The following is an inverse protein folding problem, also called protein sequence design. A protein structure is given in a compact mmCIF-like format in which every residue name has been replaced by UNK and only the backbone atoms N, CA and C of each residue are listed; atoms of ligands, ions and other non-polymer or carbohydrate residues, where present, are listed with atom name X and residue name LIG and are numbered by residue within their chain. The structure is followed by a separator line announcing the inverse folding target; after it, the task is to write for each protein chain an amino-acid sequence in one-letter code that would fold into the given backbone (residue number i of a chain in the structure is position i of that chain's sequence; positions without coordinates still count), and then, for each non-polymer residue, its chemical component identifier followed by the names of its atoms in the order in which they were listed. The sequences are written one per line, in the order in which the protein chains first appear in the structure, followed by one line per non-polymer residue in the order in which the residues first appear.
data_IF_258146090219
#
_entry.id   IF_258146090219
#
_cell.length_a   1.000
_cell.length_b   1.000
_cell.length_c   1.000
_cell.angle_alpha   90.00
_cell.angle_beta   90.00
_cell.angle_gamma   90.00
#
_symmetry.space_group_name_H-M   'P 1'
#
loop_
_entity.id
_entity.type
_entity.pdbx_description
1 polymer ?
#
# COMPACT_ATOMS: atom_id res chain seq x y z
N UNK A 1 -6.32 -16.04 2.87
CA UNK A 1 -6.10 -14.84 1.99
C UNK A 1 -6.93 -15.06 1.20
N UNK A 2 -7.32 -13.72 0.64
CA UNK A 2 -8.39 -13.35 0.20
C UNK A 2 -7.98 -13.24 -1.05
N UNK A 3 -8.36 -13.37 -2.28
CA UNK A 3 -8.30 -12.83 -4.10
C UNK A 3 -9.68 -12.31 -3.60
N UNK A 4 -9.50 -11.20 -4.59
CA UNK A 4 -10.67 -10.36 -5.34
C UNK A 4 -10.73 -11.45 -6.98
N UNK A 5 -12.03 -11.60 -7.03
CA UNK A 5 -12.56 -11.87 -8.47
C UNK A 5 -13.47 -11.14 -9.05
N UNK A 6 -12.60 -10.29 -10.52
CA UNK A 6 -13.55 -9.48 -11.18
C UNK A 6 -14.73 -9.36 -11.53
N UNK A 7 -14.78 -10.96 -11.90
CA UNK A 7 -16.62 -11.24 -12.42
C UNK A 7 -17.50 -11.39 -11.20
N UNK A 8 -17.31 -11.45 -10.22
CA UNK A 8 -18.43 -11.60 -9.49
C UNK A 8 -18.21 -10.85 -7.72
N UNK A 9 -17.37 -9.49 -7.87
CA UNK A 9 -17.47 -8.82 -6.78
C UNK A 9 -17.39 -8.87 -5.39
N UNK A 10 -16.80 -10.54 -5.36
CA UNK A 10 -16.41 -11.16 -4.07
C UNK A 10 -15.02 -11.60 -4.08
N UNK A 11 -14.85 -11.31 -2.84
CA UNK A 11 -13.49 -12.03 -2.25
C UNK A 11 -13.27 -13.50 -2.75
N UNK A 12 -12.78 -13.93 -3.38
CA UNK A 12 -11.77 -15.63 -2.90
C UNK A 12 -10.64 -15.55 -2.00
N UNK A 13 -10.82 -16.66 -1.17
CA UNK A 13 -9.80 -17.37 -0.95
C UNK A 13 -8.65 -18.04 -1.59
N UNK A 14 -7.59 -17.28 -1.60
CA UNK A 14 -6.54 -17.78 -2.01
C UNK A 14 -5.04 -18.63 -1.15
N UNK A 15 -4.40 -19.77 -1.54
CA UNK A 15 -3.53 -20.03 -0.59
C UNK A 15 -2.11 -19.02 -0.77
N UNK A 16 -1.27 -19.38 0.61
CA UNK A 16 -0.30 -18.65 0.68
C UNK A 16 0.56 -18.90 -0.39
N UNK A 17 0.93 -20.21 -1.01
CA UNK A 17 2.08 -20.81 -1.89
C UNK A 17 1.11 -19.89 -3.42
N UNK A 18 0.06 -19.97 -3.35
CA UNK A 18 -0.90 -19.67 -4.76
C UNK A 18 -0.14 -17.67 -5.08
N UNK A 19 -0.72 -16.86 -3.54
CA UNK A 19 -0.60 -15.69 -3.48
C UNK A 19 1.02 -15.26 -3.73
N UNK A 20 1.76 -16.15 -3.03
CA UNK A 20 3.55 -15.95 -3.31
C UNK A 20 4.10 -16.13 -4.55
N UNK A 21 3.40 -17.46 -5.86
CA UNK A 21 3.67 -17.08 -6.86
C UNK A 21 3.30 -16.22 -7.37
N UNK A 22 1.99 -16.19 -6.92
CA UNK A 22 1.42 -14.98 -8.55
C UNK A 22 1.74 -13.69 -8.01
N UNK A 23 2.03 -13.05 -6.73
CA UNK A 23 2.17 -11.68 -6.70
C UNK A 23 3.15 -11.27 -7.66
N UNK A 24 3.27 -9.96 -7.76
CA UNK A 24 4.28 -9.49 -8.54
C UNK A 24 4.40 -7.51 -8.29
N UNK A 25 5.91 -7.07 -8.81
CA UNK A 25 6.02 -5.83 -8.06
C UNK A 25 4.66 -4.91 -8.89
N UNK A 26 4.08 -4.01 -7.63
CA UNK A 26 3.32 -3.18 -8.25
C UNK A 26 1.67 -3.25 -7.84
N UNK A 27 2.10 -4.55 -7.41
CA UNK A 27 0.29 -4.93 -6.90
C UNK A 27 0.19 -5.03 -5.29
N UNK A 28 -1.24 -4.63 -5.08
CA UNK A 28 -1.04 -3.91 -3.50
C UNK A 28 -1.79 -5.21 -2.73
N UNK A 29 -1.50 -4.89 -1.06
CA UNK A 29 -2.05 -5.54 -0.03
C UNK A 29 -2.77 -4.75 1.24
N UNK A 30 -4.29 -5.08 0.87
CA UNK A 30 -5.06 -4.36 1.81
C UNK A 30 -4.99 -4.91 3.23
N UNK A 31 -5.17 -4.33 4.22
CA UNK A 31 -5.27 -4.78 5.75
C UNK A 31 -6.78 -4.51 6.26
N UNK A 32 -7.06 -5.66 6.67
CA UNK A 32 -8.27 -6.03 7.55
C UNK A 32 -7.58 -6.00 8.72
N UNK A 33 -7.81 -5.17 9.67
CA UNK A 33 -6.70 -5.42 11.51
C UNK A 33 -8.17 -5.14 12.72
N UNK A 34 -8.35 -6.16 13.15
CA UNK A 34 -9.14 -6.26 14.45
C UNK A 34 -8.28 -5.50 15.94
N UNK A 35 -7.27 -4.90 15.20
CA UNK A 35 -7.24 -3.78 16.38
C UNK A 35 -7.84 -2.66 16.81
N UNK A 36 -8.06 -2.47 17.99
CA UNK A 36 -9.06 -1.15 18.54
C UNK A 36 -8.83 0.11 17.70
N UNK A 37 -7.41 0.40 17.59
CA UNK A 37 -7.14 1.92 16.78
C UNK A 37 -7.42 1.42 15.49
N UNK A 38 -7.36 0.57 14.43
CA UNK A 38 -8.18 0.18 12.97
C UNK A 38 -9.09 0.19 12.86
N UNK A 39 -10.03 -0.10 13.84
CA UNK A 39 -11.43 -0.28 13.98
C UNK A 39 -12.01 1.13 14.03
N UNK A 40 -11.61 2.06 14.80
CA UNK A 40 -11.90 3.63 14.67
C UNK A 40 -11.65 4.19 13.59
N UNK A 41 -10.44 3.65 12.76
CA UNK A 41 -10.09 4.29 11.33
C UNK A 41 -11.41 3.38 10.52
N UNK A 42 -11.45 2.37 10.74
CA UNK A 42 -12.49 1.90 10.18
C UNK A 42 -13.76 2.11 10.04
N UNK A 43 -14.27 2.49 11.27
CA UNK A 43 -15.48 2.93 11.57
C UNK A 43 -15.95 3.83 11.26
N UNK A 44 -14.60 5.41 11.03
CA UNK A 44 -14.46 6.85 10.69
C UNK A 44 -14.65 6.46 9.25
N UNK A 45 -13.94 6.16 8.77
CA UNK A 45 -13.75 5.88 7.32
C UNK A 45 -15.09 4.51 6.33
N UNK A 46 -16.15 4.32 6.94
CA UNK A 46 -17.08 3.40 6.30
C UNK A 46 -16.34 2.03 5.92
N UNK A 47 -14.99 1.99 6.09
CA UNK A 47 -14.12 0.76 5.16
C UNK A 47 -13.75 -0.24 6.10
N UNK A 48 -13.76 -1.28 5.46
CA UNK A 48 -12.95 -2.36 6.45
C UNK A 48 -11.77 -2.45 5.99
N UNK A 49 -10.74 -1.40 5.15
CA UNK A 49 -9.52 -1.23 5.38
C UNK A 49 -8.98 -0.61 6.18
N UNK A 50 -7.89 -0.80 7.05
CA UNK A 50 -7.18 -0.25 8.04
C UNK A 50 -5.76 0.03 7.66
N UNK A 51 -5.16 -0.08 6.47
CA UNK A 51 -4.04 -0.17 6.14
C UNK A 51 -3.74 -0.43 4.88
N UNK A 52 -2.58 -0.34 3.66
CA UNK A 52 -2.31 -0.34 2.58
C UNK A 52 -0.83 -0.53 2.09
N UNK A 53 -0.23 -1.27 1.21
CA UNK A 53 0.93 -1.22 0.93
C UNK A 53 1.45 -1.76 -0.46
N UNK A 54 2.39 -1.34 -1.12
CA UNK A 54 2.50 -2.36 -2.42
C UNK A 54 3.07 -3.86 -2.19
N UNK A 55 3.30 -4.27 -3.01
CA UNK A 55 4.41 -5.73 -3.11
C UNK A 55 5.28 -4.87 -3.68
N UNK A 56 6.42 -5.65 -3.76
CA UNK A 56 7.57 -5.48 -4.07
C UNK A 56 8.91 -7.28 -4.03
N UNK A 57 8.45 -7.64 -5.49
CA UNK A 57 8.97 -9.11 -5.50
C UNK A 57 10.08 -8.76 -6.37
N UNK A 58 11.43 -9.72 -5.70
CA UNK A 58 12.95 -9.63 -5.98
C UNK A 58 13.44 -7.68 -6.32
N UNK A 59 13.14 -7.18 -5.91
CA UNK A 59 13.30 -5.73 -5.66
C UNK A 59 14.91 -5.26 -6.13
N UNK A 60 15.47 -6.25 -6.86
CA UNK A 60 16.96 -5.86 -7.36
C UNK A 60 16.90 -4.41 -7.98
N UNK A 61 15.83 -4.04 -8.37
CA UNK A 61 16.54 -2.73 -9.17
C UNK A 61 16.93 -1.17 -8.35
N UNK A 62 16.38 -1.91 -6.91
CA UNK A 62 16.38 -0.64 -5.98
C UNK A 62 18.02 -1.37 -5.51
N UNK A 63 18.15 -2.18 -4.76
CA UNK A 63 19.66 -2.87 -3.86
C UNK A 63 19.20 -4.38 -4.27
N UNK A 64 20.24 -4.90 -5.38
CA UNK A 64 20.64 -6.32 -5.59
C UNK A 64 20.41 -7.10 -4.77
N UNK A 65 21.06 -6.97 -3.15
CA UNK A 65 20.72 -8.05 -2.09
C UNK A 65 19.72 -7.91 -1.80
N UNK A 66 18.30 -7.33 -2.05
CA UNK A 66 16.77 -7.33 -2.13
C UNK A 66 16.45 -8.52 -2.69
N UNK A 67 16.69 -9.95 -2.25
CA UNK A 67 16.06 -11.49 -2.80
C UNK A 67 14.94 -11.69 -2.20
N UNK A 68 13.82 -11.63 -2.82
CA UNK A 68 12.35 -12.54 -2.00
C UNK A 68 11.12 -11.46 -2.10
N UNK A 69 10.42 -11.29 -1.44
CA UNK A 69 8.90 -10.61 -1.53
C UNK A 69 9.24 -9.69 -0.33
N UNK A 70 8.96 -8.89 -0.61
CA UNK A 70 8.93 -7.29 0.38
C UNK A 70 7.81 -6.52 0.35
N UNK A 71 7.21 -5.62 0.94
CA UNK A 71 6.30 -4.59 0.74
C UNK A 71 6.71 -3.50 1.03
N UNK A 72 6.43 -2.45 0.25
CA UNK A 72 6.77 -0.83 0.50
C UNK A 72 5.92 -0.46 1.27
N UNK A 73 5.88 0.06 2.37
CA UNK A 73 4.39 0.89 3.22
C UNK A 73 5.19 2.26 3.94
N UNK A 74 4.31 2.77 4.00
CA UNK A 74 4.91 3.97 5.68
C UNK A 74 3.85 3.59 6.73
N UNK A 75 4.46 3.07 7.88
CA UNK A 75 3.89 2.62 9.18
C UNK A 75 5.21 2.54 10.10
N UNK A 76 4.94 2.11 11.35
CA UNK A 76 5.73 2.03 12.02
C UNK A 76 6.00 0.36 12.35
N UNK A 77 7.21 0.05 12.34
CA UNK A 77 7.40 -1.24 12.49
C UNK A 77 8.62 -1.34 13.89
N UNK A 78 8.77 -2.46 14.16
CA UNK A 78 9.52 -2.82 14.65
C UNK A 78 10.67 -3.71 14.44
N UNK A 79 10.52 -3.56 13.66
CA UNK A 79 12.35 -4.33 12.20
C UNK A 79 12.86 -3.07 11.71
N UNK A 80 13.93 -3.29 11.28
CA UNK A 80 14.94 -2.27 10.30
C UNK A 80 14.14 -2.20 8.99
N UNK A 81 14.18 -1.48 8.25
CA UNK A 81 14.01 -1.36 7.35
C UNK A 81 15.30 -2.00 6.37
N UNK A 82 14.52 -3.22 5.46
CA UNK A 82 15.27 -4.25 4.26
C UNK A 82 16.36 -3.23 3.49
N UNK A 83 16.05 -2.13 3.13
CA UNK A 83 17.35 -1.84 2.10
C UNK A 83 18.37 -1.03 2.64
N UNK A 84 17.69 -0.11 3.80
CA UNK A 84 19.13 0.89 4.96
C UNK A 84 19.80 0.17 5.94
N UNK A 85 18.81 -0.69 6.67
CA UNK A 85 19.59 -1.29 7.78
C UNK A 85 18.93 -0.42 8.84
N UNK A 86 17.85 0.45 8.79
CA UNK A 86 17.63 1.37 9.97
C UNK A 86 16.70 1.22 10.07
N UNK A 87 16.56 1.82 11.79
CA UNK A 87 14.42 1.85 12.19
C UNK A 87 13.88 2.96 11.86
N UNK A 88 12.76 3.11 11.10
CA UNK A 88 12.35 4.17 10.65
C UNK A 88 10.82 4.36 11.02
N UNK A 89 10.41 5.28 11.49
CA UNK A 89 8.89 5.56 11.48
C UNK A 89 8.24 6.37 10.40
N UNK A 90 7.79 5.56 8.95
CA UNK A 90 7.25 6.34 8.37
C UNK A 90 7.80 5.17 6.73
N UNK A 91 8.25 5.68 5.88
CA UNK A 91 8.00 4.81 4.33
C UNK A 91 9.57 3.69 4.71
N UNK A 92 9.36 3.15 4.44
CA UNK A 92 10.10 1.57 5.00
C UNK A 92 9.57 -0.09 3.91
N UNK A 93 11.12 -0.79 3.88
CA UNK A 93 10.55 -1.87 3.08
C UNK A 93 10.84 -2.85 3.96
N UNK A 94 10.45 -3.80 3.79
CA UNK A 94 10.08 -4.65 5.23
C UNK A 94 9.84 -6.10 4.49
N UNK A 95 10.26 -7.16 4.75
CA UNK A 95 10.15 -8.43 4.28
C UNK A 95 8.17 -8.78 4.43
N UNK A 96 7.68 -9.18 3.23
CA UNK A 96 6.52 -9.94 3.14
C UNK A 96 5.72 -10.77 4.52
N UNK A 97 7.55 -11.62 4.70
CA UNK A 97 7.00 -13.32 5.22
C UNK A 97 6.58 -12.36 6.74
N UNK A 98 7.73 -11.13 7.05
CA UNK A 98 7.29 -10.33 8.94
C UNK A 98 5.63 -10.06 8.47
N UNK A 99 5.21 -9.74 7.86
CA UNK A 99 3.64 -9.11 7.43
C UNK A 99 2.49 -10.84 7.90
N UNK A 100 3.07 -11.38 6.86
CA UNK A 100 2.88 -12.79 6.94
C UNK A 100 2.61 -14.02 8.44
N UNK A 101 3.83 -13.40 9.22
CA UNK A 101 4.07 -14.31 10.17
C UNK A 101 2.92 -13.52 11.75
N UNK A 102 3.03 -11.93 11.48
CA UNK A 102 1.79 -11.33 12.26
C UNK A 102 0.71 -12.04 12.04
N UNK A 103 0.16 -11.81 10.98
CA UNK A 103 -1.39 -11.93 10.51
C UNK A 103 -1.79 -13.61 10.57
N UNK A 104 -0.60 -14.68 11.03
CA UNK A 104 -0.77 -16.28 11.21
C UNK A 104 -0.94 -16.24 12.56
N UNK A 105 -0.32 -15.64 13.33
CA UNK A 105 0.00 -16.08 15.00
C UNK A 105 -0.75 -15.04 15.77
N UNK A 106 -1.47 -13.97 15.41
CA UNK A 106 -2.15 -12.69 16.20
C UNK A 106 -3.34 -12.61 16.22
N UNK A 107 -4.47 -13.47 15.21
CA UNK A 107 -5.92 -13.50 14.53
C UNK A 107 -6.29 -11.90 14.54
N UNK A 108 -4.82 -10.96 13.84
CA UNK A 108 -4.79 -9.81 13.48
C UNK A 108 -5.93 -9.74 12.86
N UNK A 109 -6.79 -10.29 12.09
CA UNK A 109 -7.38 -10.44 10.93
C UNK A 109 -6.96 -11.09 9.56
N UNK A 110 -7.58 -10.09 8.58
CA UNK A 110 -7.39 -10.19 7.14
C UNK A 110 -6.61 -9.73 6.57
N UNK A 111 -5.87 -9.91 5.15
CA UNK A 111 -4.84 -9.83 3.84
C UNK A 111 -5.76 -9.63 3.00
N UNK A 112 -6.07 -9.09 2.19
CA UNK A 112 -6.61 -8.56 0.87
C UNK A 112 -5.37 -8.69 -0.12
N UNK A 113 -5.28 -9.31 -1.20
CA UNK A 113 -4.19 -8.99 -2.34
C UNK A 113 -5.04 -8.54 -3.22
N UNK A 114 -4.52 -7.68 -4.19
CA UNK A 114 -4.96 -7.40 -5.63
C UNK A 114 -4.23 -6.99 -6.37
N UNK A 115 -4.52 -7.45 -7.51
CA UNK A 115 -3.14 -7.56 -8.46
C UNK A 115 -3.33 -6.05 -9.58
N UNK A 116 -2.48 -5.63 -9.44
CA UNK A 116 -2.06 -4.49 -10.39
C UNK A 116 -1.71 -5.02 -12.38
N UNK A 117 -2.65 -4.64 -12.82
CA UNK A 117 -2.75 -5.03 -14.23
C UNK A 117 -1.91 -3.56 -14.96
N UNK A 118 -1.01 -4.03 -15.75
CA UNK A 118 -0.19 -2.72 -16.47
C UNK A 118 1.14 -3.43 -16.76
N UNK A 119 1.22 -3.15 -17.73
CA UNK A 119 2.46 -3.82 -18.65
C UNK A 119 3.67 -2.91 -17.41
N UNK A 120 4.44 -3.88 -17.07
CA UNK A 120 6.12 -3.48 -16.09
C UNK A 120 6.97 -4.07 -17.15
N UNK A 121 7.86 -2.98 -18.12
CA UNK A 121 8.47 -2.52 -18.46
C UNK A 121 9.64 -1.95 -17.67
N UNK A 122 10.50 -1.72 -18.51
CA UNK A 122 12.08 -0.56 -17.85
C UNK A 122 11.29 0.51 -17.17
N UNK A 123 10.58 1.34 -17.75
CA UNK A 123 9.81 2.63 -17.16
C UNK A 123 9.51 2.66 -16.17
N UNK A 124 8.37 1.43 -15.95
CA UNK A 124 7.93 1.38 -14.87
C UNK A 124 8.76 1.41 -13.33
N UNK A 125 9.55 0.40 -13.96
CA UNK A 125 10.73 0.11 -13.13
C UNK A 125 11.53 1.11 -12.31
N UNK A 126 11.67 1.95 -13.27
CA UNK A 126 12.66 3.19 -13.19
C UNK A 126 12.05 4.21 -12.37
N UNK A 127 10.23 4.50 -12.83
CA UNK A 127 9.80 5.49 -12.10
C UNK A 127 9.72 4.48 -10.51
N UNK A 128 9.43 3.57 -10.89
CA UNK A 128 9.00 3.19 -9.41
C UNK A 128 10.65 3.60 -8.25
N UNK A 129 11.75 3.17 -8.74
CA UNK A 129 12.64 3.04 -7.87
C UNK A 129 12.80 4.86 -7.86
N UNK A 130 12.83 5.31 -8.42
CA UNK A 130 12.77 6.95 -8.07
C UNK A 130 11.98 7.54 -7.33
N UNK A 131 10.76 7.21 -7.25
CA UNK A 131 9.35 7.08 -6.41
C UNK A 131 10.26 6.55 -4.44
N UNK A 132 10.97 5.43 -4.66
CA UNK A 132 11.19 4.89 -3.34
C UNK A 132 12.51 5.71 -2.80
N UNK A 133 13.47 5.77 -3.90
CA UNK A 133 14.79 6.57 -3.73
C UNK A 133 14.24 8.03 -3.32
N UNK A 134 13.08 8.53 -3.39
CA UNK A 134 12.85 10.03 -2.96
C UNK A 134 11.92 10.24 -1.50
N UNK A 135 11.40 8.95 -1.34
CA UNK A 135 10.11 8.65 -0.38
C UNK A 135 10.87 8.06 0.71
N UNK A 136 12.06 7.01 0.40
CA UNK A 136 12.36 6.39 1.50
C UNK A 136 13.00 7.49 2.62
N UNK A 137 12.65 6.84 3.82
CA UNK A 137 12.88 6.97 5.60
C UNK A 137 11.54 8.22 5.69
N UNK A 138 11.02 9.10 4.58
CA UNK A 138 10.36 10.18 4.99
C UNK A 138 9.31 9.46 6.40
N UNK A 139 8.88 10.57 7.15
CA UNK A 139 8.33 10.41 7.81
C UNK A 139 7.02 9.61 7.93
N UNK A 140 6.19 9.08 8.85
CA UNK A 140 4.62 8.67 8.68
C UNK A 140 3.79 10.13 8.96
N UNK A 141 2.63 10.65 8.69
CA UNK A 141 1.87 11.56 8.95
C UNK A 141 1.24 11.26 10.20
N UNK A 142 1.07 12.34 11.23
CA UNK A 142 0.82 12.41 12.29
C UNK A 142 -0.56 12.78 12.77
N UNK A 143 -0.85 13.82 11.45
CA UNK A 143 -1.84 15.00 11.24
C UNK A 143 -3.16 14.34 11.28
N UNK A 144 -4.12 14.41 12.47
CA UNK A 144 -5.33 14.31 12.21
C UNK A 144 -6.24 14.74 11.44
N UNK A 145 -5.65 16.15 10.80
CA UNK A 145 -6.91 16.76 10.02
C UNK A 145 -6.47 16.24 8.83
N UNK A 146 -5.42 16.22 8.57
CA UNK A 146 -5.10 15.26 7.13
C UNK A 146 -5.49 13.99 6.57
N UNK A 147 -5.83 13.50 7.95
CA UNK A 147 -6.46 11.83 8.05
C UNK A 147 -8.72 12.15 7.78
N UNK A 148 -8.63 13.52 8.69
CA UNK A 148 -9.95 13.74 8.79
C UNK A 148 -10.49 14.18 6.75
N UNK A 149 -9.30 15.04 6.50
CA UNK A 149 -9.78 15.51 5.15
C UNK A 149 -9.52 14.11 3.96
N UNK A 150 -9.16 12.99 4.57
CA UNK A 150 -8.72 12.16 3.50
C UNK A 150 -9.95 11.62 3.53
N UNK A 151 -10.68 11.20 4.87
CA UNK A 151 -11.80 10.58 4.88
C UNK A 151 -13.03 11.12 3.84
N UNK A 152 -13.09 12.28 4.35
CA UNK A 152 -14.18 13.27 3.94
C UNK A 152 -13.83 13.62 2.25
N UNK A 153 -12.79 13.44 1.67
CA UNK A 153 -12.17 13.69 0.15
C UNK A 153 -12.53 15.50 0.21
N UNK A 154 -11.99 16.16 1.53
CA UNK A 154 -12.07 17.96 1.42
C UNK A 154 -10.64 18.04 1.13
N UNK A 155 -10.39 18.59 -0.14
CA UNK A 155 -9.58 19.59 -0.69
C UNK A 155 -9.17 20.98 -0.15
N UNK A 156 -8.64 21.21 0.82
CA UNK A 156 -9.08 22.28 1.56
C UNK A 156 -7.44 22.68 1.52
N UNK A 157 -7.24 23.64 0.82
CA UNK A 157 -5.20 24.10 1.21
C UNK A 157 -3.97 23.34 0.19
N UNK A 158 -3.23 23.52 0.54
CA UNK A 158 -1.89 22.69 0.33
C UNK A 158 -1.72 21.00 0.47
N UNK A 159 -2.60 19.97 0.33
CA UNK A 159 -2.84 18.85 1.06
C UNK A 159 -1.61 17.76 -0.13
N UNK A 160 -1.06 18.32 -0.85
CA UNK A 160 -0.14 17.60 -1.65
C UNK A 160 1.61 17.80 -1.01
N UNK A 161 2.21 17.03 0.59
CA UNK A 161 2.72 17.15 1.24
C UNK A 161 3.79 15.82 0.56
N UNK A 162 5.22 16.46 0.08
CA UNK A 162 6.07 15.16 -0.23
C UNK A 162 6.87 14.59 0.50
N UNK A 163 6.84 15.27 2.11
CA UNK A 163 7.29 15.01 3.11
C UNK A 163 7.66 13.88 4.29
N UNK A 164 5.75 13.93 3.80
CA UNK A 164 5.07 12.89 4.90
C UNK A 164 4.49 12.08 4.19
N UNK A 165 4.14 10.79 5.20
CA UNK A 165 3.28 9.97 3.73
C UNK A 165 2.47 8.99 4.77
N UNK A 166 1.00 9.10 5.19
CA UNK A 166 0.38 7.80 5.42
C UNK A 166 -0.07 6.72 4.86
N UNK A 167 -0.14 5.41 4.51
CA UNK A 167 -0.10 4.39 4.26
C UNK A 167 -0.39 4.80 2.64
N UNK A 168 -1.91 5.00 2.66
CA UNK A 168 -2.82 5.09 1.42
C UNK A 168 -2.16 6.84 0.57
N UNK A 169 -1.89 7.42 1.02
CA UNK A 169 -1.41 8.03 0.44
C UNK A 169 0.35 8.23 -0.44
N UNK A 170 1.18 7.38 0.29
CA UNK A 170 2.22 6.41 -0.32
C UNK A 170 2.13 5.86 -1.65
N UNK A 171 0.88 5.41 -1.46
CA UNK A 171 0.44 4.34 -3.02
C UNK A 171 -0.26 5.57 -4.07
N UNK A 172 -0.71 5.88 -3.06
CA UNK A 172 -1.52 7.16 -4.02
C UNK A 172 -0.52 7.74 -4.91
N UNK A 173 0.71 8.56 -4.27
CA UNK A 173 1.87 8.83 -4.51
C UNK A 173 2.16 8.21 -5.73
N UNK A 174 2.93 6.84 -5.52
CA UNK A 174 3.44 6.21 -6.20
C UNK A 174 3.07 5.64 -7.77
N UNK A 175 1.70 5.83 -7.50
CA UNK A 175 0.31 4.87 -8.33
C UNK A 175 0.07 6.24 -9.71
N UNK A 176 0.69 7.74 -8.89
CA UNK A 176 0.36 8.81 -9.63
C UNK A 176 1.91 9.22 -10.26
N UNK A 177 2.84 8.75 -9.90
CA UNK A 177 4.38 8.84 -10.69
C UNK A 177 4.13 8.24 -11.45
N UNK A 178 3.64 6.87 -11.70
CA UNK A 178 3.81 5.55 -12.66
C UNK A 178 2.51 5.90 -13.93
N UNK A 179 2.07 7.38 -13.33
CA UNK A 179 0.75 7.15 -14.80
C UNK A 179 -0.19 6.48 -14.32
N UNK A 180 -0.42 5.78 -13.31
CA UNK A 180 -1.80 4.88 -13.11
C UNK A 180 -2.90 5.34 -12.46
N UNK A 181 -2.95 6.38 -11.82
CA UNK A 181 -3.79 7.35 -11.43
C UNK A 181 -3.68 8.85 -12.17
N UNK A 182 -4.66 9.53 -12.57
CA UNK A 182 -4.61 10.63 -12.96
C UNK A 182 -3.86 12.17 -12.19
N UNK A 183 -3.21 12.57 -12.85
CA UNK A 183 -2.17 13.73 -12.23
C UNK A 183 -3.31 14.71 -11.69
N UNK A 184 -4.44 14.92 -11.69
CA UNK A 184 -5.64 15.84 -11.30
C UNK A 184 -6.49 15.19 -9.54
N UNK A 185 -6.36 14.08 -9.46
CA UNK A 185 -6.39 13.39 -8.20
C UNK A 185 -5.46 13.72 -7.20
N UNK A 186 -6.23 14.64 -5.75
CA UNK A 186 -5.34 14.63 -4.80
C UNK A 186 -5.23 12.94 -4.39
N UNK A 187 -4.03 12.72 -4.44
CA UNK A 187 -3.61 11.26 -4.31
C UNK A 187 -3.53 11.35 -2.42
N UNK A 188 -2.97 11.83 -2.64
CA UNK A 188 -2.83 12.08 -0.55
C UNK A 188 -3.70 12.01 0.42
N UNK A 189 -4.80 12.29 -0.32
CA UNK A 189 -6.39 12.53 0.73
C UNK A 189 -7.16 10.93 0.09
N UNK A 190 -6.33 9.89 -0.52
CA UNK A 190 -7.32 8.31 -1.23
C UNK A 190 -7.16 7.59 0.07
N UNK A 191 -8.17 7.57 0.52
CA UNK A 191 -8.32 6.34 1.78
C UNK A 191 -8.14 4.96 0.87
N UNK A 192 -7.64 3.74 2.09
CA UNK A 192 -7.41 2.03 1.60
C UNK A 192 -8.11 1.75 0.44
N UNK A 193 -9.46 2.24 1.00
CA UNK A 193 -10.75 1.39 0.24
C UNK A 193 -10.72 2.09 -1.26
N UNK A 194 -10.07 3.50 -1.58
CA UNK A 194 -10.48 3.31 -2.45
C UNK A 194 -9.70 2.66 -4.03
N UNK A 195 -8.74 2.09 -3.22
CA UNK A 195 -7.63 1.07 -3.84
C UNK A 195 -8.40 -0.69 -3.89
N UNK A 196 -9.58 -0.38 -3.21
CA UNK A 196 -9.94 -1.48 -3.00
C UNK A 196 -11.07 -1.75 -4.60
N UNK A 197 -11.33 -3.19 -4.72
CA UNK A 197 -12.32 -3.65 -5.81
C UNK A 197 -13.58 -3.21 -5.82
N UNK A 198 -14.18 -2.70 -4.36
CA UNK A 198 -15.47 -2.06 -4.15
C UNK A 198 -15.44 -0.90 -5.26
N UNK A 199 -14.88 0.41 -5.00
CA UNK A 199 -15.03 1.81 -5.30
C UNK A 199 -13.65 2.37 -6.55
N UNK A 200 -14.06 0.97 -7.54
CA UNK A 200 -13.12 1.15 -8.81
C UNK A 200 -13.37 2.81 -9.85
N UNK A 201 -14.31 3.25 -9.00
CA UNK A 201 -14.87 4.83 -10.24
C UNK A 201 -13.75 5.33 -10.83
N UNK A 202 -12.89 5.52 -10.28
CA UNK A 202 -12.01 6.32 -10.41
C UNK A 202 -10.17 6.10 -10.92
N UNK A 203 -10.25 4.80 -10.43
CA UNK A 203 -8.98 4.25 -10.91
C UNK A 203 -9.30 3.37 -12.08
N UNK A 204 -8.89 3.81 -13.11
CA UNK A 204 -8.62 3.02 -14.46
C UNK A 204 -8.20 1.70 -14.63
N UNK A 205 -6.92 1.42 -14.11
CA UNK A 205 -6.02 0.61 -14.25
C UNK A 205 -6.41 -1.08 -13.09
N UNK A 206 -6.99 -0.77 -12.44
CA UNK A 206 -8.07 -1.88 -12.03
C UNK A 206 -9.12 -2.35 -12.74
N UNK A 207 -9.12 -3.47 -13.71
CA UNK A 207 -9.64 -3.75 -14.32
C UNK A 207 -10.71 -5.11 -13.36
#
# INVERSE_FOLDING_TARGET
YNYMDENTNKSQSISLDDFLKDCETGDILLYNSKYWYSRLIEIGSGSKFSHISIILKDPTFINPNLKGTYILESSYEDIPDSNTGEKVWGVQIIPLQHVIDEYKNSYVGNLYYRKLKTEKNSEFYDKLKDCITHTEGDKYDLNPVDWFKAEFQIDIGNTRREDTFWCSALVGYVYCQLGLIDKNISWSILPPRKFSHYENDRLTYYN
#
